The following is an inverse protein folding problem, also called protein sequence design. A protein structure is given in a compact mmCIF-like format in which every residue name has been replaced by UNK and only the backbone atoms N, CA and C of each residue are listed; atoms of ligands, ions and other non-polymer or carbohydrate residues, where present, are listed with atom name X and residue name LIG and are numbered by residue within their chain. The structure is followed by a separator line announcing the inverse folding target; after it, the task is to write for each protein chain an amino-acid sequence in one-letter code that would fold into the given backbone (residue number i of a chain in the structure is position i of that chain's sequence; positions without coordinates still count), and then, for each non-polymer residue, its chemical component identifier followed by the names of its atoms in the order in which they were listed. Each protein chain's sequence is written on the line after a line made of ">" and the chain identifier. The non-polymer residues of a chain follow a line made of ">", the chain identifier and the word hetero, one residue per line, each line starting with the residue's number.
data_IF_961945048804
#
_entry.id   IF_961945048804
#
_cell.length_a   1.000
_cell.length_b   1.000
_cell.length_c   1.000
_cell.angle_alpha   90.00
_cell.angle_beta   90.00
_cell.angle_gamma   90.00
#
_symmetry.space_group_name_H-M   'P 1'
#
loop_
_entity.id
_entity.type
_entity.pdbx_description
1 polymer ?
#
# COMPACT_ATOMS: atom_id res chain seq x y z
N UNK A 1 18.55 23.29 1.56
CA UNK A 1 17.94 22.01 1.97
C UNK A 1 19.05 21.81 3.54
N UNK A 2 18.42 21.95 4.64
CA UNK A 2 18.88 21.59 5.75
C UNK A 2 18.97 20.00 6.08
N UNK A 3 20.03 19.33 6.89
CA UNK A 3 20.29 18.17 6.33
C UNK A 3 18.71 17.23 7.36
N UNK A 4 18.65 18.07 8.45
CA UNK A 4 17.37 17.77 9.76
C UNK A 4 15.97 17.96 9.03
N UNK A 5 16.03 19.02 8.15
CA UNK A 5 14.54 18.67 7.22
C UNK A 5 14.70 17.56 6.37
N UNK A 6 16.13 17.33 5.47
CA UNK A 6 15.99 16.08 4.69
C UNK A 6 15.83 14.88 5.24
N UNK A 7 16.21 14.42 6.57
CA UNK A 7 16.08 13.26 7.31
C UNK A 7 14.48 13.29 7.46
N UNK A 8 13.88 14.05 8.04
CA UNK A 8 12.57 14.02 8.66
C UNK A 8 11.69 14.40 7.28
N UNK A 9 12.04 14.48 5.95
CA UNK A 9 11.05 14.13 4.95
C UNK A 9 10.91 12.96 4.47
N UNK A 10 12.46 12.22 4.72
CA UNK A 10 12.88 10.79 4.50
C UNK A 10 11.74 9.69 5.69
N UNK A 11 11.55 10.54 6.66
CA UNK A 11 10.82 9.51 7.80
C UNK A 11 9.65 9.59 7.49
N UNK A 12 8.68 11.16 6.85
CA UNK A 12 7.68 11.05 6.72
C UNK A 12 7.15 10.35 5.09
N UNK A 13 8.06 9.75 4.57
CA UNK A 13 7.81 9.21 3.55
C UNK A 13 7.83 7.48 3.72
N UNK A 14 8.86 7.05 4.78
CA UNK A 14 8.53 6.05 5.27
C UNK A 14 7.22 5.84 6.17
N UNK A 15 6.75 6.79 6.98
CA UNK A 15 5.44 6.55 7.62
C UNK A 15 4.17 6.09 6.68
N UNK A 16 4.53 7.44 5.45
CA UNK A 16 3.40 6.86 4.55
C UNK A 16 3.23 5.61 4.44
N UNK A 17 4.32 4.56 3.81
CA UNK A 17 4.51 3.55 3.12
C UNK A 17 4.42 2.41 4.49
N UNK A 18 4.47 3.33 5.31
CA UNK A 18 4.31 1.81 6.44
C UNK A 18 2.54 1.87 6.37
N UNK A 19 2.19 3.18 6.85
CA UNK A 19 0.68 3.11 6.90
C UNK A 19 -0.62 2.39 5.75
N UNK A 20 0.05 2.67 4.71
CA UNK A 20 -0.17 1.79 3.05
C UNK A 20 -0.06 0.23 3.97
N UNK A 21 0.93 -0.12 4.17
CA UNK A 21 1.25 -1.53 4.24
C UNK A 21 0.33 -2.08 5.39
N UNK A 22 0.09 -1.61 6.67
CA UNK A 22 -0.59 -1.89 7.77
C UNK A 22 -1.92 -2.07 7.10
N UNK A 23 -2.59 -1.18 6.16
CA UNK A 23 -3.76 -1.05 5.99
C UNK A 23 -3.97 -2.42 4.77
N UNK A 24 -3.01 -2.44 3.95
CA UNK A 24 -3.44 -4.01 2.80
C UNK A 24 -2.85 -5.01 4.13
N UNK A 25 -2.72 -5.16 4.68
CA UNK A 25 -2.36 -6.18 5.83
C UNK A 25 -3.85 -6.56 6.53
N UNK A 26 -3.81 -5.39 6.92
CA UNK A 26 -5.76 -5.51 7.59
C UNK A 26 -6.87 -5.82 6.26
N UNK A 27 -6.54 -5.71 5.19
CA UNK A 27 -7.73 -5.76 4.30
C UNK A 27 -7.66 -7.00 4.12
N UNK A 28 -6.37 -7.46 3.98
CA UNK A 28 -5.63 -9.58 3.38
C UNK A 28 -6.15 -10.19 4.53
N UNK A 29 -6.29 -9.91 5.90
CA UNK A 29 -6.72 -10.55 6.67
C UNK A 29 -8.29 -10.72 6.61
N UNK A 30 -8.94 -9.64 6.37
CA UNK A 30 -10.65 -9.68 6.07
C UNK A 30 -10.59 -10.62 4.83
N UNK A 31 -10.36 -10.53 3.65
CA UNK A 31 -10.31 -11.05 2.12
C UNK A 31 -9.82 -12.63 2.80
N UNK A 32 -9.08 -13.02 3.81
CA UNK A 32 -8.89 -14.10 3.80
C UNK A 32 -10.09 -15.38 4.64
N UNK A 33 -10.34 -14.32 5.71
CA UNK A 33 -11.76 -14.77 6.82
C UNK A 33 -12.87 -14.73 6.11
N UNK A 34 -13.29 -14.06 4.68
CA UNK A 34 -14.32 -13.91 3.78
C UNK A 34 -13.98 -15.37 2.57
N UNK A 35 -12.62 -15.01 2.54
CA UNK A 35 -12.99 -16.59 1.28
C UNK A 35 -13.33 -17.63 2.28
N UNK A 36 -13.59 -18.05 3.56
CA UNK A 36 -13.39 -19.46 4.33
C UNK A 36 -14.99 -19.08 4.07
N UNK A 37 -16.05 -18.47 4.01
CA UNK A 37 -17.58 -18.50 3.87
C UNK A 37 -17.67 -18.07 2.63
N UNK A 38 -17.02 -17.75 2.00
CA UNK A 38 -17.85 -17.88 0.23
C UNK A 38 -18.06 -19.64 -0.20
N UNK A 39 -19.01 -19.71 -0.73
CA UNK A 39 -19.89 -20.66 -1.90
C UNK A 39 -19.79 -20.02 -3.41
N UNK A 40 -20.29 -19.53 -3.73
CA UNK A 40 -19.71 -18.39 -5.09
C UNK A 40 -18.46 -18.70 -5.39
N UNK A 41 -18.05 -19.52 -6.35
CA UNK A 41 -17.15 -19.28 -6.82
C UNK A 41 -16.27 -18.01 -7.77
N UNK A 42 -17.15 -17.36 -8.19
CA UNK A 42 -17.03 -16.07 -8.79
C UNK A 42 -16.80 -14.91 -8.06
N UNK A 43 -16.62 -15.24 -6.30
CA UNK A 43 -16.11 -13.95 -5.13
C UNK A 43 -15.42 -14.91 -4.60
N UNK A 44 -14.80 -16.37 -4.66
CA UNK A 44 -13.82 -16.99 -4.50
C UNK A 44 -12.39 -16.28 -5.47
N UNK A 45 -12.89 -16.58 -6.57
CA UNK A 45 -11.66 -16.19 -7.79
C UNK A 45 -11.74 -14.19 -7.43
N UNK A 46 -12.18 -13.76 -7.09
CA UNK A 46 -12.22 -12.03 -6.87
C UNK A 46 -11.38 -12.04 -5.88
N UNK A 47 -11.55 -12.76 -4.86
CA UNK A 47 -10.68 -12.22 -3.47
C UNK A 47 -9.59 -12.89 -3.20
N UNK A 48 -9.28 -13.86 -4.46
CA UNK A 48 -7.80 -14.27 -4.71
C UNK A 48 -7.04 -13.28 -5.47
N UNK A 49 -7.47 -13.03 -6.60
CA UNK A 49 -7.39 -11.49 -7.99
C UNK A 49 -7.01 -10.35 -6.85
N UNK A 50 -7.64 -10.45 -5.56
CA UNK A 50 -7.74 -9.10 -4.51
C UNK A 50 -6.40 -9.53 -3.77
N UNK A 51 -6.01 -10.32 -3.52
CA UNK A 51 -4.97 -11.13 -2.59
C UNK A 51 -3.61 -11.00 -3.36
N UNK A 52 -3.63 -11.29 -4.56
CA UNK A 52 -2.37 -11.27 -5.19
C UNK A 52 -2.33 -9.60 -5.77
N UNK A 53 -3.14 -9.23 -6.29
CA UNK A 53 -3.06 -7.60 -6.34
C UNK A 53 -2.32 -6.90 -5.19
N UNK A 54 -2.70 -7.67 -3.52
CA UNK A 54 -2.05 -7.22 -2.85
C UNK A 54 -0.35 -7.71 -1.94
N UNK A 55 -0.15 -8.44 -2.99
CA UNK A 55 1.25 -9.24 -2.14
C UNK A 55 2.52 -8.32 -3.84
N UNK A 56 1.77 -7.83 -4.89
CA UNK A 56 2.26 -7.13 -6.18
C UNK A 56 2.21 -5.27 -5.24
N UNK A 57 1.89 -4.97 -4.47
CA UNK A 57 1.84 -3.86 -3.71
C UNK A 57 2.36 -3.13 -3.02
N UNK A 58 2.78 -4.68 -1.80
CA UNK A 58 3.40 -5.06 -0.65
C UNK A 58 5.22 -5.13 -1.46
N UNK A 59 5.50 -5.78 -2.76
CA UNK A 59 6.56 -5.77 -3.34
C UNK A 59 6.79 -4.62 -3.52
N UNK A 60 6.34 -3.36 -4.38
CA UNK A 60 6.21 -2.40 -4.85
C UNK A 60 6.69 -1.30 -3.88
N UNK A 61 6.15 -1.78 -2.87
CA UNK A 61 6.21 -0.54 -1.48
C UNK A 61 7.58 -0.74 -0.97
N UNK A 62 8.36 -2.26 -0.74
CA UNK A 62 9.30 -2.67 -0.11
C UNK A 62 10.40 -2.37 -0.87
N UNK A 63 10.23 -1.96 -2.72
CA UNK A 63 11.37 -1.47 -3.34
C UNK A 63 11.41 -0.38 -3.12
N UNK A 64 10.37 0.93 -3.03
CA UNK A 64 10.70 2.43 -2.64
C UNK A 64 11.37 2.34 -1.03
N UNK A 65 10.54 1.68 -0.20
CA UNK A 65 11.01 1.86 1.02
C UNK A 65 12.76 1.00 1.31
N UNK A 66 12.73 0.51 0.34
CA UNK A 66 14.52 -0.14 0.36
C UNK A 66 15.42 1.51 -0.02
N UNK A 67 15.34 1.73 -0.90
CA UNK A 67 15.43 3.27 -2.07
C UNK A 67 15.99 4.26 -1.10
N UNK A 68 14.67 4.85 0.17
CA UNK A 68 14.43 5.51 0.88
C UNK A 68 15.57 5.34 1.94
N UNK A 69 15.22 4.21 2.36
CA UNK A 69 16.31 3.50 3.72
C UNK A 69 17.78 3.58 3.50
N UNK A 70 18.04 3.07 2.32
CA UNK A 70 19.50 3.37 1.86
C UNK A 70 19.90 4.88 1.47
N UNK A 71 18.73 5.86 1.01
CA UNK A 71 19.25 7.64 0.70
C UNK A 71 19.59 7.80 2.38
N UNK A 72 18.70 7.19 3.39
CA UNK A 72 18.31 7.35 4.45
C UNK A 72 19.79 7.74 5.48
N UNK A 73 20.42 6.27 5.15
CA UNK A 73 21.75 5.76 5.59
C UNK A 73 22.88 6.14 4.75
N UNK A 74 22.97 6.76 4.03
CA UNK A 74 23.97 7.07 3.22
C UNK A 74 24.34 8.85 4.17
N UNK A 75 23.70 9.27 4.57
CA UNK A 75 23.75 10.53 5.54
C UNK A 75 24.52 11.60 4.30
N UNK A 76 23.93 11.89 2.87
CA UNK A 76 24.33 12.54 2.26
C UNK A 76 22.81 13.25 1.86
N UNK A 77 23.37 14.69 1.62
CA UNK A 77 21.58 15.56 1.52
C UNK A 77 21.52 15.49 -0.57
N UNK A 78 20.93 14.44 -0.80
CA UNK A 78 20.08 14.60 -2.19
C UNK A 78 18.93 14.79 -3.16
N UNK A 79 18.92 16.09 -2.60
CA UNK A 79 16.92 16.71 -3.12
C UNK A 79 16.80 15.77 -4.28
N UNK A 80 17.77 15.49 -5.20
CA UNK A 80 17.17 14.65 -6.31
C UNK A 80 16.55 13.36 -5.93
N UNK A 81 17.34 12.55 -5.42
CA UNK A 81 16.53 11.44 -5.11
C UNK A 81 15.47 11.88 -4.27
N UNK A 82 15.37 12.80 -3.69
CA UNK A 82 14.18 12.72 -2.30
C UNK A 82 12.50 12.62 -2.97
N UNK A 83 13.17 14.13 -4.17
CA UNK A 83 11.62 14.71 -5.17
C UNK A 83 11.40 13.53 -5.74
N UNK A 84 12.70 12.23 -6.54
CA UNK A 84 12.07 11.27 -7.10
C UNK A 84 11.16 10.32 -6.32
N UNK A 85 11.22 9.97 -5.16
CA UNK A 85 10.96 9.27 -3.84
C UNK A 85 9.48 9.79 -3.25
N UNK A 86 9.65 11.25 -3.36
CA UNK A 86 8.18 11.49 -2.56
C UNK A 86 7.38 11.62 -4.16
N UNK A 87 7.31 11.47 -4.97
CA UNK A 87 6.76 11.21 -6.20
C UNK A 87 6.04 10.54 -6.19
N UNK A 88 6.87 8.89 -6.06
CA UNK A 88 6.96 7.78 -6.18
C UNK A 88 5.63 7.03 -5.09
N UNK A 89 5.84 7.76 -3.71
CA UNK A 89 5.60 7.79 -2.80
C UNK A 89 3.57 8.14 -2.68
N UNK A 90 3.73 9.72 -3.08
CA UNK A 90 2.63 9.94 -3.51
C UNK A 90 2.02 9.37 -4.23
N UNK A 91 2.06 8.97 -5.52
CA UNK A 91 1.85 8.34 -6.47
C UNK A 91 1.10 7.25 -5.75
N UNK A 92 1.98 6.16 -5.24
CA UNK A 92 1.59 4.39 -4.28
C UNK A 92 0.91 5.11 -3.65
N UNK A 93 0.27 6.50 -3.30
CA UNK A 93 -0.89 6.84 -1.82
C UNK A 93 -2.17 6.92 -2.72
N UNK A 94 -2.07 7.55 -3.56
CA UNK A 94 -3.09 8.20 -4.67
C UNK A 94 -3.55 6.82 -5.31
N UNK A 95 -3.07 5.57 -5.52
CA UNK A 95 -3.24 3.86 -6.23
C UNK A 95 -4.19 3.48 -5.34
N UNK A 96 -3.47 3.65 -3.69
CA UNK A 96 -3.77 2.79 -3.16
C UNK A 96 -5.66 3.26 -2.36
N UNK A 97 -5.33 4.23 -2.38
CA UNK A 97 -6.81 5.04 -1.70
C UNK A 97 -8.13 4.79 -2.94
N UNK A 98 -7.62 4.75 -4.15
CA UNK A 98 -8.52 4.38 -5.38
C UNK A 98 -8.63 3.01 -5.10
N UNK A 99 -7.84 1.97 -5.29
CA UNK A 99 -7.71 0.35 -4.97
C UNK A 99 -8.92 0.66 -3.87
N UNK A 100 -8.35 0.65 -2.41
CA UNK A 100 -9.00 1.10 -1.18
C UNK A 100 -10.58 0.77 -1.50
N UNK A 101 -11.11 1.69 -2.25
CA UNK A 101 -12.37 2.84 -2.40
C UNK A 101 -13.16 1.16 -3.30
N UNK A 102 -12.39 1.49 -4.16
CA UNK A 102 -13.31 0.68 -5.14
C UNK A 102 -13.28 -1.01 -4.61
N UNK A 103 -12.24 -1.21 -3.55
CA UNK A 103 -12.71 -3.12 -3.18
C UNK A 103 -13.58 -2.47 -1.66
N UNK A 104 -13.79 -1.30 -1.06
CA UNK A 104 -14.57 -1.27 -0.13
C UNK A 104 -16.26 -1.33 -0.71
N UNK A 105 -16.49 -0.42 -1.74
CA UNK A 105 -17.55 -0.66 -2.52
C UNK A 105 -17.58 -2.10 -3.08
N UNK A 106 -16.86 -2.53 -3.49
CA UNK A 106 -17.13 -4.59 -4.05
C UNK A 106 -17.75 -5.52 -3.03
N UNK A 107 -17.20 -4.60 -1.32
CA UNK A 107 -17.60 -5.56 -0.45
C UNK A 107 -18.73 -5.39 -0.14
N UNK A 108 -18.79 -4.06 0.01
CA UNK A 108 -20.13 -3.41 0.47
C UNK A 108 -21.37 -3.99 -0.66
N UNK A 109 -21.07 -4.43 -1.93
CA UNK A 109 -22.32 -4.78 -2.40
C UNK A 109 -22.27 -6.34 -2.59
N UNK A 110 -21.56 -6.97 -2.23
CA UNK A 110 -21.66 -8.53 -1.54
C UNK A 110 -22.23 -8.99 -0.72
N UNK A 111 -21.79 -8.25 0.30
CA UNK A 111 -22.29 -8.12 1.66
C UNK A 111 -24.31 -7.75 1.53
N UNK A 112 -24.42 -6.94 0.70
CA UNK A 112 -25.67 -6.54 0.44
C UNK A 112 -26.62 -7.75 -0.22
N UNK A 113 -26.05 -8.47 -1.08
CA UNK A 113 -27.23 -9.47 -1.66
C UNK A 113 -26.71 -11.10 -0.41
N UNK A 114 -26.14 -11.04 0.36
CA UNK A 114 -26.11 -12.12 1.51
C UNK A 114 -27.16 -12.14 2.92
N UNK A 115 -27.85 -10.92 2.41
CA UNK A 115 -29.04 -10.21 3.28
C UNK A 115 -30.44 -10.07 2.15
#
# INVERSE_FOLDING_TARGET
>A
MKKELFIQELESLIRTLDFIQEEQAFIKRKLTSYIDTLIESSLIAWAEDMQQQILNREAALQLIKKDILILKASKMVEPILLKKDKQQVVYLEQEFIQWKHAMDQKLDAVNSLEH
#
